data_IF_935281478950
#
_entry.id   IF_935281478950
#
_cell.length_a   1.000
_cell.length_b   1.000
_cell.length_c   1.000
_cell.angle_alpha   90.00
_cell.angle_beta   90.00
_cell.angle_gamma   90.00
#
_symmetry.space_group_name_H-M   'P 1'
#
loop_
_entity.id
_entity.type
_entity.pdbx_description
1 polymer ?
#
# COMPACT_ATOMS: atom_id res chain seq x y z
N UNK A 1 1.93 10.91 10.44
CA UNK A 1 1.74 9.39 8.99
C UNK A 1 0.48 9.23 8.57
N UNK A 2 0.28 9.27 7.32
CA UNK A 2 -0.84 8.91 7.19
C UNK A 2 -1.53 7.57 6.39
N UNK A 3 -2.46 7.32 6.78
CA UNK A 3 -2.83 5.59 5.80
C UNK A 3 -3.07 5.51 4.55
N UNK A 4 -2.18 4.56 3.95
CA UNK A 4 -2.69 4.75 2.30
C UNK A 4 -2.96 3.23 2.16
N UNK A 5 -4.25 2.90 1.86
CA UNK A 5 -4.99 2.28 0.68
C UNK A 5 -4.12 2.15 -0.43
N UNK A 6 -3.86 0.37 -0.98
CA UNK A 6 -3.23 0.65 -2.53
C UNK A 6 -4.40 -0.12 -3.01
N UNK A 7 -4.82 0.50 -3.73
CA UNK A 7 -6.49 0.35 -4.51
C UNK A 7 -6.52 0.70 -5.91
N UNK A 8 -5.72 0.82 -6.52
CA UNK A 8 -5.03 1.01 -7.78
C UNK A 8 -4.34 0.29 -8.91
N UNK A 9 -4.47 -0.63 -9.92
CA UNK A 9 -3.67 -1.57 -10.50
C UNK A 9 -4.21 -1.65 -11.79
N UNK A 10 -3.49 -2.34 -12.92
CA UNK A 10 -4.17 -2.63 -13.98
C UNK A 10 -4.96 -4.03 -14.05
N UNK A 11 -5.35 -4.68 -12.68
CA UNK A 11 -5.91 -5.98 -12.17
C UNK A 11 -7.40 -5.72 -12.46
N UNK A 12 -8.07 -5.30 -13.50
CA UNK A 12 -9.33 -5.60 -13.80
C UNK A 12 -9.49 -7.24 -14.43
N UNK A 13 -10.29 -7.85 -13.54
CA UNK A 13 -10.65 -8.99 -13.90
C UNK A 13 -12.62 -8.83 -14.08
N UNK A 14 -13.42 -9.29 -15.45
CA UNK A 14 -14.44 -8.80 -15.34
C UNK A 14 -14.73 -7.72 -15.41
N UNK A 15 -14.41 -6.64 -15.64
CA UNK A 15 -14.44 -4.99 -15.98
C UNK A 15 -14.80 -4.26 -14.26
N UNK A 16 -14.99 -4.49 -13.23
CA UNK A 16 -14.67 -4.20 -11.80
C UNK A 16 -12.97 -4.43 -11.26
N UNK A 17 -13.00 -3.24 -10.65
CA UNK A 17 -11.71 -3.36 -9.95
C UNK A 17 -11.62 -4.21 -8.81
N UNK A 18 -10.40 -5.01 -8.22
CA UNK A 18 -9.94 -5.86 -7.53
C UNK A 18 -11.08 -5.03 -5.88
N UNK A 19 -10.13 -3.75 -5.70
CA UNK A 19 -10.57 -3.25 -4.30
C UNK A 19 -12.46 -2.86 -4.26
N UNK A 20 -13.47 -2.91 -5.07
CA UNK A 20 -14.37 -2.44 -5.37
C UNK A 20 -15.31 -4.15 -5.35
N UNK A 21 -14.35 -5.24 -5.37
CA UNK A 21 -15.05 -6.66 -4.77
C UNK A 21 -15.56 -6.40 -3.23
N UNK A 22 -16.61 -7.35 -3.52
CA UNK A 22 -17.53 -7.42 -1.49
C UNK A 22 -17.08 -8.59 -1.00
N UNK A 23 -16.10 -8.64 0.12
CA UNK A 23 -16.58 -9.46 1.02
C UNK A 23 -17.81 -9.10 1.92
N UNK A 24 -18.71 -10.28 2.14
CA UNK A 24 -20.02 -9.48 2.75
C UNK A 24 -20.34 -8.49 2.02
N UNK A 25 -20.51 -7.33 3.27
CA UNK A 25 -21.18 -6.59 2.98
C UNK A 25 -20.06 -5.43 2.93
N UNK A 26 -18.55 -5.33 2.95
CA UNK A 26 -17.45 -4.37 2.58
C UNK A 26 -16.78 -4.77 1.42
N UNK A 27 -16.69 -3.66 0.95
CA UNK A 27 -15.42 -3.56 -0.37
C UNK A 27 -13.67 -4.27 0.48
N UNK A 28 -13.44 -4.76 -0.89
CA UNK A 28 -11.83 -4.70 -0.14
C UNK A 28 -10.90 -3.63 0.18
N UNK A 29 -11.39 -2.65 -0.23
CA UNK A 29 -10.32 -1.30 -0.15
C UNK A 29 -11.43 -1.13 1.09
N UNK A 30 -12.55 -1.20 1.38
CA UNK A 30 -12.99 -0.61 2.85
C UNK A 30 -12.41 -1.59 4.07
N UNK A 31 -12.32 -3.13 3.97
CA UNK A 31 -11.68 -3.43 4.52
C UNK A 31 -10.13 -2.95 4.99
N UNK A 32 -9.23 -3.14 3.97
CA UNK A 32 -7.98 -1.77 4.19
C UNK A 32 -7.76 -0.75 4.63
N UNK A 33 -8.85 -0.22 4.42
CA UNK A 33 -9.37 1.04 5.48
C UNK A 33 -9.49 1.23 6.98
N UNK A 34 -10.68 0.42 7.18
CA UNK A 34 -10.70 -0.09 8.31
C UNK A 34 -9.72 -0.45 9.60
N UNK A 35 -8.95 -1.20 8.73
CA UNK A 35 -7.73 -2.06 9.29
C UNK A 35 -6.66 -0.60 9.80
N UNK A 36 -6.30 0.38 8.97
CA UNK A 36 -5.73 1.45 8.67
C UNK A 36 -6.40 2.41 10.12
N UNK A 37 -7.62 2.36 10.17
CA UNK A 37 -8.38 3.20 10.70
C UNK A 37 -7.70 3.00 12.08
N UNK A 38 -7.81 2.18 13.00
CA UNK A 38 -7.77 1.60 14.22
C UNK A 38 -6.55 2.08 14.53
N UNK A 39 -5.58 2.49 13.62
CA UNK A 39 -4.54 3.36 14.15
C UNK A 39 -4.85 4.92 14.70
N UNK A 40 -5.75 5.59 14.01
CA UNK A 40 -6.38 6.80 14.84
C UNK A 40 -5.33 7.94 13.86
N UNK A 41 -5.58 7.06 12.72
CA UNK A 41 -4.81 8.05 11.48
C UNK A 41 -5.86 8.53 10.42
N UNK A 42 -5.67 9.67 9.40
CA UNK A 42 -6.34 9.87 8.91
C UNK A 42 -5.72 8.57 7.46
N UNK A 43 -6.86 8.31 6.62
CA UNK A 43 -6.76 7.28 5.74
C UNK A 43 -7.20 8.01 4.32
N UNK A 44 -6.32 7.43 3.34
CA UNK A 44 -6.83 7.86 1.82
C UNK A 44 -6.75 6.34 0.92
N UNK A 45 -7.26 6.50 -0.35
CA UNK A 45 -7.09 5.27 -1.00
C UNK A 45 -6.82 5.74 -2.49
N UNK A 46 -5.53 5.54 -2.56
CA UNK A 46 -5.18 5.48 -3.90
C UNK A 46 -5.19 4.65 -5.35
N UNK A 47 -6.19 5.30 -6.20
CA UNK A 47 -6.91 4.76 -7.28
C UNK A 47 -6.66 5.10 -8.60
N UNK A 48 -6.39 4.41 -9.42
CA UNK A 48 -6.29 4.68 -10.67
C UNK A 48 -6.96 5.87 -11.09
N UNK A 49 -6.67 6.74 -12.20
CA UNK A 49 -7.52 8.14 -12.33
C UNK A 49 -8.55 7.26 -13.52
N UNK A 50 -8.63 6.21 -14.11
CA UNK A 50 -9.96 5.51 -14.58
C UNK A 50 -10.60 5.29 -13.72
N UNK A 51 -10.52 4.58 -12.35
CA UNK A 51 -11.19 4.00 -11.68
C UNK A 51 -12.14 4.94 -10.63
N UNK A 52 -11.51 6.25 -10.45
CA UNK A 52 -11.98 7.13 -9.69
C UNK A 52 -13.38 7.13 -9.71
N UNK A 53 -13.82 7.38 -10.74
CA UNK A 53 -15.83 7.27 -10.55
C UNK A 53 -16.22 6.07 -10.11
N UNK A 54 -15.95 4.83 -10.33
CA UNK A 54 -16.58 4.17 -9.81
C UNK A 54 -16.34 4.31 -8.26
N UNK A 55 -15.32 4.39 -7.54
CA UNK A 55 -14.88 4.47 -6.32
C UNK A 55 -15.36 5.87 -5.69
N UNK A 56 -15.81 6.95 -6.00
CA UNK A 56 -16.62 7.83 -5.53
C UNK A 56 -18.05 7.33 -5.44
N UNK A 57 -18.84 6.45 -6.08
CA UNK A 57 -19.38 6.20 -5.59
C UNK A 57 -19.78 5.18 -4.06
N UNK A 58 -18.79 4.93 -4.20
CA UNK A 58 -18.08 3.88 -2.74
C UNK A 58 -18.48 4.58 -1.54
N UNK A 59 -17.01 5.54 -1.95
CA UNK A 59 -16.36 6.16 -0.96
C UNK A 59 -16.19 7.88 -0.82
N UNK A 60 -16.33 8.24 0.44
CA UNK A 60 -15.77 10.12 -0.03
C UNK A 60 -14.75 10.39 -0.45
N UNK A 61 -15.16 11.74 -1.69
CA UNK A 61 -14.02 11.94 -2.51
C UNK A 61 -12.97 12.56 -2.00
N UNK A 62 -12.85 13.22 -0.53
CA UNK A 62 -11.83 13.35 0.30
C UNK A 62 -10.75 12.28 0.54
N UNK A 63 -11.53 11.14 0.12
CA UNK A 63 -10.27 10.00 0.86
C UNK A 63 -10.02 9.16 -0.29
N UNK A 64 -9.85 10.11 -1.69
CA UNK A 64 -9.51 9.27 -3.02
C UNK A 64 -8.63 9.80 -3.38
N UNK A 65 -7.63 9.60 -4.34
CA UNK A 65 -6.49 9.82 -4.69
C UNK A 65 -6.17 9.38 -5.72
N UNK A 66 -5.66 10.15 -6.90
CA UNK A 66 -5.79 9.49 -8.25
C UNK A 66 -4.24 9.19 -8.61
N UNK A 67 -3.80 8.22 -8.89
CA UNK A 67 -2.03 8.46 -9.28
C UNK A 67 -2.00 9.88 -10.00
N UNK A 68 -1.02 10.09 -9.91
CA UNK A 68 -0.71 11.31 -10.62
C UNK A 68 -0.24 10.92 -12.04
N UNK A 69 -1.14 11.68 -13.34
CA UNK A 69 -0.75 11.00 -14.55
C UNK A 69 0.67 11.74 -15.30
N UNK A 70 1.16 12.76 -14.22
CA UNK A 70 2.49 13.51 -14.73
C UNK A 70 3.75 12.51 -14.17
N UNK A 71 3.80 11.00 -13.59
CA UNK A 71 4.99 10.00 -13.26
C UNK A 71 4.16 9.08 -14.47
N UNK A 72 5.40 8.87 -15.21
CA UNK A 72 5.21 7.44 -16.01
C UNK A 72 6.10 6.56 -15.13
N UNK A 73 5.14 5.95 -14.46
CA UNK A 73 5.38 5.00 -13.40
C UNK A 73 4.51 4.22 -13.44
N UNK A 74 4.18 2.84 -13.50
CA UNK A 74 2.71 1.93 -13.27
C UNK A 74 2.94 0.88 -12.09
N UNK A 75 1.74 0.20 -11.73
CA UNK A 75 1.37 -0.83 -10.80
C UNK A 75 1.69 0.06 -8.52
N UNK A 76 2.27 -0.48 -7.64
CA UNK A 76 2.13 0.24 -6.94
C UNK A 76 2.71 1.36 -6.55
N UNK A 77 4.24 1.14 -7.05
CA UNK A 77 5.02 2.29 -7.14
C UNK A 77 4.40 4.13 -7.45
N UNK A 78 3.32 3.91 -8.21
CA UNK A 78 3.27 5.00 -9.00
C UNK A 78 1.65 5.30 -8.01
N UNK A 79 0.96 4.72 -7.27
CA UNK A 79 0.07 5.01 -6.00
C UNK A 79 0.79 5.55 -4.89
N UNK A 80 2.05 5.07 -4.49
CA UNK A 80 2.76 5.37 -3.51
C UNK A 80 3.24 6.94 -3.53
N UNK A 81 3.75 7.21 -4.77
CA UNK A 81 4.72 8.22 -5.17
C UNK A 81 3.61 9.23 -5.20
N UNK A 82 2.29 8.74 -5.98
CA UNK A 82 1.44 9.85 -5.94
C UNK A 82 0.76 10.34 -4.90
N UNK A 83 0.27 9.39 -3.99
CA UNK A 83 0.05 10.13 -2.46
C UNK A 83 1.33 10.51 -1.64
N UNK A 84 2.61 10.46 -1.65
CA UNK A 84 3.85 11.15 -1.44
C UNK A 84 3.73 12.40 -1.94
N UNK A 85 3.58 12.84 -3.63
CA UNK A 85 3.50 14.27 -4.15
C UNK A 85 2.89 15.32 -3.74
N UNK A 86 1.01 14.46 -3.02
CA UNK A 86 0.01 15.47 -2.60
C UNK A 86 0.56 15.44 -0.91
N UNK A 87 1.48 14.87 -0.58
CA UNK A 87 1.38 14.93 0.89
C UNK A 87 2.71 14.39 1.28
N UNK A 88 3.83 15.91 1.05
CA UNK A 88 4.82 15.59 0.92
C UNK A 88 6.14 15.21 2.14
N UNK A 89 5.33 15.88 3.62
CA UNK A 89 5.91 15.54 4.44
C UNK A 89 5.39 14.71 5.63
N UNK A 90 4.51 13.60 5.03
CA UNK A 90 3.89 12.65 5.59
C UNK A 90 4.19 10.74 5.61
N UNK A 91 5.46 10.30 6.66
CA UNK A 91 5.07 9.14 6.48
C UNK A 91 3.67 8.42 6.57
N UNK A 92 3.58 7.38 5.06
CA UNK A 92 2.90 6.76 4.62
C UNK A 92 2.85 5.24 4.89
N UNK A 93 1.81 4.83 5.86
CA UNK A 93 1.39 3.29 6.22
C UNK A 93 0.55 2.58 5.09
N UNK A 94 1.36 1.95 4.68
CA UNK A 94 0.71 1.37 2.96
C UNK A 94 0.25 0.09 3.57
N UNK A 95 -1.12 -0.11 2.84
CA UNK A 95 -1.50 -1.69 2.61
C UNK A 95 -2.49 -1.76 1.41
N UNK A 96 -1.94 -3.25 1.01
CA UNK A 96 -2.51 -3.06 0.02
C UNK A 96 -4.33 -3.84 0.24
N UNK A 97 -5.36 -3.19 -0.69
CA UNK A 97 -6.37 -3.78 0.00
C UNK A 97 -6.83 -5.57 -0.45
N UNK A 98 -5.89 -5.91 -1.54
CA UNK A 98 -6.30 -7.60 -1.33
C UNK A 98 -5.45 -8.19 -0.30
N UNK A 99 -4.90 -7.39 0.40
CA UNK A 99 -4.03 -8.24 2.22
C UNK A 99 -5.43 -9.00 3.04
N UNK A 100 -6.60 -9.35 2.54
CA UNK A 100 -7.57 -9.72 3.04
C UNK A 100 -7.38 -9.89 4.58
N UNK A 101 -6.37 -10.75 4.41
CA UNK A 101 -6.23 -11.89 6.53
C UNK A 101 -4.81 -10.67 7.04
N UNK A 102 -5.12 -9.58 6.64
CA UNK A 102 -4.09 -8.56 7.37
C UNK A 102 -4.42 -8.20 8.70
N UNK A 103 -3.84 -8.95 10.01
CA UNK A 103 -4.35 -8.73 11.31
C UNK A 103 -3.35 -7.16 12.00
N UNK A 104 -4.29 -6.96 12.76
CA UNK A 104 -3.78 -5.59 13.18
C UNK A 104 -2.49 -5.75 14.15
N UNK A 105 -2.69 -6.97 15.24
CA UNK A 105 -1.46 -7.09 15.41
C UNK A 105 0.03 -7.18 14.75
N UNK A 106 -0.23 -7.30 13.40
CA UNK A 106 1.26 -7.47 12.43
C UNK A 106 1.57 -6.33 12.25
N UNK A 107 0.28 -5.08 12.31
CA UNK A 107 0.57 -4.00 11.90
C UNK A 107 1.72 -3.08 12.77
N UNK A 108 0.79 -3.54 13.88
CA UNK A 108 1.25 -2.89 15.05
C UNK A 108 2.57 -2.84 15.86
N UNK A 109 3.23 -3.75 15.24
CA UNK A 109 4.76 -4.37 15.19
C UNK A 109 5.72 -3.76 13.84
N UNK A 110 4.67 -3.33 13.35
CA UNK A 110 5.49 -2.32 12.33
C UNK A 110 5.52 -0.84 12.68
N UNK A 111 4.48 -0.82 13.60
CA UNK A 111 4.28 0.97 14.17
C UNK A 111 5.43 0.79 15.34
N UNK A 112 5.50 -0.25 15.99
CA UNK A 112 6.54 -0.30 17.11
C UNK A 112 8.13 0.15 16.82
N UNK A 113 8.44 -0.88 15.29
CA UNK A 113 9.70 -0.60 14.67
C UNK A 113 9.93 0.97 14.51
N UNK A 114 9.03 1.31 13.63
CA UNK A 114 8.69 2.80 13.23
C UNK A 114 9.05 3.99 14.72
N UNK A 115 8.55 3.38 15.79
CA UNK A 115 8.49 4.48 16.59
C UNK A 115 10.11 4.15 18.01
N UNK A 116 10.38 2.86 17.39
CA UNK A 116 12.06 2.27 17.79
C UNK A 116 13.30 2.67 18.00
N UNK A 117 13.06 3.21 16.04
CA UNK A 117 14.54 3.49 15.08
C UNK A 117 13.90 4.73 14.20
N UNK A 118 15.00 4.97 13.52
CA UNK A 118 15.08 6.05 12.04
C UNK A 118 15.69 5.23 10.74
N UNK A 119 15.01 4.43 10.55
CA UNK A 119 14.65 3.80 8.95
C UNK A 119 14.09 4.68 7.74
N UNK A 120 14.50 4.33 6.71
CA UNK A 120 13.75 4.95 5.38
C UNK A 120 12.50 4.17 5.38
N UNK A 121 12.41 2.64 5.41
CA UNK A 121 11.16 1.45 5.15
C UNK A 121 11.43 0.78 6.42
N UNK A 122 9.80 0.46 6.99
CA UNK A 122 9.45 -0.48 7.81
C UNK A 122 9.22 -1.91 7.13
N UNK A 123 9.29 -2.69 7.28
CA UNK A 123 8.56 -4.02 6.27
C UNK A 123 8.78 -5.34 6.62
N UNK A 124 7.85 -6.26 6.12
CA UNK A 124 8.12 -7.48 6.94
C UNK A 124 9.05 -8.40 5.77
N UNK A 125 9.72 -9.39 6.17
CA UNK A 125 10.25 -10.31 5.17
C UNK A 125 9.48 -11.64 5.39
N UNK A 126 9.53 -12.48 4.06
CA UNK A 126 9.01 -13.08 4.02
C UNK A 126 10.06 -14.46 3.23
N UNK A 127 10.90 -15.43 4.08
CA UNK A 127 11.71 -16.12 3.52
C UNK A 127 13.05 -15.25 2.85
N UNK A 128 13.27 -13.90 3.25
CA UNK A 128 14.26 -13.23 2.88
C UNK A 128 13.54 -12.22 1.89
N UNK A 129 12.28 -12.61 1.57
CA UNK A 129 11.77 -11.57 0.48
C UNK A 129 10.72 -10.51 1.02
N UNK A 130 11.11 -9.04 0.60
CA UNK A 130 10.30 -7.89 1.02
C UNK A 130 9.33 -7.89 0.73
N UNK A 131 7.81 -7.54 1.98
CA UNK A 131 6.51 -7.46 1.76
C UNK A 131 6.25 -6.33 1.47
N UNK A 132 6.38 -5.33 0.20
CA UNK A 132 6.51 -3.89 0.47
C UNK A 132 4.84 -3.57 0.07
N UNK A 133 3.79 -3.94 0.63
CA UNK A 133 2.33 -3.51 0.32
C UNK A 133 1.94 -3.67 1.57
N UNK A 134 2.72 -3.93 2.83
CA UNK A 134 2.22 -3.65 4.33
C UNK A 134 3.46 -3.14 4.91
N UNK A 135 3.72 -1.65 4.62
CA UNK A 135 5.20 -1.25 5.03
C UNK A 135 4.84 0.47 5.14
N UNK A 136 5.67 0.85 6.33
CA UNK A 136 6.06 2.47 6.67
C UNK A 136 6.98 2.81 5.80
N UNK A 137 6.86 3.99 4.84
CA UNK A 137 7.59 4.28 3.90
C UNK A 137 8.02 6.02 4.81
N UNK A 138 9.06 6.41 5.01
CA UNK A 138 9.50 7.89 5.38
C UNK A 138 8.92 8.57 4.56
N UNK A 139 8.88 9.88 4.80
CA UNK A 139 8.88 11.11 3.76
C UNK A 139 9.68 11.52 3.19
N UNK A 140 11.18 11.53 3.66
CA UNK A 140 12.30 11.40 3.61
C UNK A 140 12.77 10.14 2.47
N UNK A 141 12.41 8.83 2.54
CA UNK A 141 12.93 7.97 1.61
C UNK A 141 11.62 8.17 0.46
N UNK A 142 10.61 8.53 0.36
CA UNK A 142 10.12 8.64 -0.55
C UNK A 142 10.36 9.81 -1.90
N UNK A 143 10.94 11.12 -0.90
CA UNK A 143 11.29 12.05 -1.53
C UNK A 143 12.74 11.82 -1.82
N UNK A 144 13.23 10.84 -1.85
CA UNK A 144 14.81 10.48 -2.35
C UNK A 144 14.64 9.53 -3.69
N UNK A 145 13.55 8.75 -3.67
CA UNK A 145 12.77 7.95 -4.37
C UNK A 145 12.33 9.06 -5.67
N UNK A 146 11.96 10.12 -5.06
CA UNK A 146 11.16 11.07 -6.49
C UNK A 146 11.85 11.55 -6.94
N UNK A 147 13.19 12.09 -6.44
CA UNK A 147 14.46 12.66 -6.70
C UNK A 147 15.18 12.22 -8.26
N UNK A 148 15.31 10.51 -7.51
CA UNK A 148 16.08 9.57 -8.39
C UNK A 148 15.39 9.09 -9.83
N UNK A 149 13.81 9.61 -9.60
CA UNK A 149 12.74 9.03 -10.48
C UNK A 149 13.32 10.81 -11.17
N UNK A 150 13.43 11.42 -10.98
CA UNK A 150 13.39 12.27 -12.08
C UNK A 150 14.75 12.97 -12.47
N UNK A 151 15.70 12.34 -12.10
CA UNK A 151 17.17 12.40 -12.48
C UNK A 151 17.37 11.04 -13.50
N UNK A 152 16.64 10.52 -13.54
CA UNK A 152 16.64 8.83 -14.15
C UNK A 152 17.51 7.89 -13.52
N UNK A 153 17.72 7.65 -12.25
CA UNK A 153 18.93 7.16 -11.23
C UNK A 153 17.72 5.77 -11.04
N UNK A 154 16.62 6.17 -11.30
CA UNK A 154 15.47 5.02 -10.60
C UNK A 154 15.38 3.98 -11.99
N UNK A 155 16.59 2.97 -12.46
CA UNK A 155 16.10 2.58 -13.79
C UNK A 155 15.30 1.16 -14.08
N UNK A 156 14.00 0.95 -12.98
CA UNK A 156 13.10 0.38 -12.80
C UNK A 156 11.92 0.76 -11.96
N UNK A 157 10.92 0.60 -12.29
CA UNK A 157 9.92 1.78 -11.86
C UNK A 157 8.79 0.29 -10.85
N UNK A 158 9.50 0.00 -9.79
CA UNK A 158 9.09 -1.01 -9.11
C UNK A 158 9.89 -1.06 -7.55
N UNK A 159 8.36 -1.22 -6.41
CA UNK A 159 8.48 -0.46 -4.81
C UNK A 159 9.92 -1.64 -4.66
N UNK A 160 10.02 -3.17 -5.19
CA UNK A 160 11.41 -3.92 -4.83
C UNK A 160 12.44 -3.08 -5.15
N UNK A 161 12.73 -3.16 -6.23
CA UNK A 161 13.45 -2.38 -6.87
C UNK A 161 14.21 -1.13 -6.43
N UNK A 162 13.02 0.27 -5.76
CA UNK A 162 12.99 1.15 -5.06
C UNK A 162 13.84 0.97 -3.92
N UNK A 163 13.67 -0.35 -2.95
CA UNK A 163 14.04 -1.12 -1.73
C UNK A 163 15.32 -1.34 -1.49
N UNK A 164 15.89 -1.85 -2.67
CA UNK A 164 17.94 -1.79 -2.81
C UNK A 164 18.50 -0.44 -2.55
N UNK A 165 18.06 0.41 -2.49
CA UNK A 165 18.53 1.97 -2.60
C UNK A 165 18.08 3.03 -1.03
N UNK A 166 17.46 2.07 0.40
CA UNK A 166 17.14 2.69 0.75
C UNK A 166 17.29 1.53 2.46
N UNK A 167 17.46 2.78 3.55
CA UNK A 167 17.71 2.15 4.86
C UNK A 167 16.21 0.85 5.10
N UNK A 168 16.66 -0.23 5.33
CA UNK A 168 15.20 -0.90 5.68
C UNK A 168 15.14 -1.48 6.75
N UNK A 169 14.48 -1.46 7.80
CA UNK A 169 14.14 -2.09 9.23
C UNK A 169 13.14 -3.42 8.38
N UNK A 170 13.91 -4.65 8.68
CA UNK A 170 13.46 -6.27 8.36
C UNK A 170 12.76 -6.17 9.39
N UNK A 171 11.50 -6.78 9.23
CA UNK A 171 10.79 -7.92 10.67
C UNK A 171 10.67 -9.67 9.84
N UNK A 172 11.19 -10.37 10.44
CA UNK A 172 11.39 -11.74 9.73
C UNK A 172 9.68 -12.10 10.21
N UNK A 173 8.98 -12.72 9.12
CA UNK A 173 8.12 -13.34 9.62
C UNK A 173 8.43 -14.63 10.38
N UNK A 174 7.49 -14.94 11.07
CA UNK A 174 7.20 -16.06 12.04
C UNK A 174 6.60 -17.16 11.61
N UNK A 175 7.09 -18.82 11.60
CA UNK A 175 5.99 -19.35 11.25
C UNK A 175 4.61 -19.54 11.31
N UNK A 176 3.83 -19.20 10.73
CA UNK A 176 2.18 -20.00 10.30
C UNK A 176 1.87 -18.16 10.12
N UNK A 177 2.79 -16.80 9.84
CA UNK A 177 1.95 -15.87 9.98
C UNK A 177 2.19 -15.02 8.46
N UNK A 178 2.85 -16.28 7.30
CA UNK A 178 2.31 -15.87 5.85
C UNK A 178 1.41 -15.60 5.73
N UNK A 179 0.31 -16.50 6.44
CA UNK A 179 -1.22 -16.66 5.92
C UNK A 179 -1.72 -15.45 5.76
N UNK A 180 -1.13 -14.06 6.77
CA UNK A 180 -1.55 -12.66 6.99
C UNK A 180 -0.83 -11.95 5.67
N UNK A 181 -0.24 -12.43 4.68
CA UNK A 181 0.45 -11.31 3.45
C UNK A 181 -0.25 -12.09 2.09
N UNK A 182 -1.12 -12.94 2.42
CA UNK A 182 -1.49 -13.36 1.72
C UNK A 182 -2.55 -12.82 0.26
N UNK A 183 -2.17 -12.29 -0.55
CA UNK A 183 -2.75 -11.64 -1.97
C UNK A 183 -3.67 -12.49 -2.46
N UNK A 184 -5.54 -11.87 -1.92
CA UNK A 184 -6.13 -12.42 -3.17
C UNK A 184 -6.26 -11.49 -4.38
N UNK A 185 -6.31 -12.49 -5.28
CA UNK A 185 -6.27 -12.51 -6.97
C UNK A 185 -7.91 -12.52 -7.43
N UNK A 186 -9.05 -13.12 -6.74
CA UNK A 186 -10.17 -13.42 -7.64
C UNK A 186 -11.59 -13.46 -6.01
N UNK A 187 -12.26 -13.64 -6.57
CA UNK A 187 -13.85 -13.82 -5.08
C UNK A 187 -13.58 -15.45 -5.13
N UNK A 188 -12.85 -16.16 -6.02
CA UNK A 188 -13.16 -17.52 -5.98
C UNK A 188 -12.21 -18.20 -4.36
N UNK A 189 -11.40 -17.33 -4.74
CA UNK A 189 -10.32 -17.66 -3.58
C UNK A 189 -10.61 -17.52 -2.04
N UNK A 190 -11.79 -17.13 -2.42
CA UNK A 190 -12.22 -16.50 -0.67
C UNK A 190 -12.97 -17.77 -0.11
N UNK A 191 -13.36 -18.92 -1.26
CA UNK A 191 -14.11 -20.01 -0.69
C UNK A 191 -13.20 -20.74 0.07
N UNK A 192 -13.45 -20.24 1.08
CA UNK A 192 -12.59 -21.21 2.71
C UNK A 192 -12.20 -20.37 3.57
N UNK A 193 -12.59 -19.37 3.45
CA UNK A 193 -11.90 -17.89 4.78
C UNK A 193 -13.67 -18.32 5.71
#
# INVERSE_FOLDING_TARGET
>A
MLGVVLAGGESSRMGTDKGLIRLETKTWAQIALDKLAVFQIPVVISVNAKQHAEYQAQFRVEQLLKDNEGLAIRGPLAGLLSVHRRFPKQDLFVLACDMLLMENSMMEKLVAAYKSSQEDVYLFTNHGEPEPLCAIYTARALADTLDRYHSSKLTKHSIKFMLSHLAVSSIPLQPGQEKYFRNFNSPGELSGL
#
